data_IF_371770880042
#
_entry.id   IF_371770880042
#
_cell.length_a   1.000
_cell.length_b   1.000
_cell.length_c   1.000
_cell.angle_alpha   90.00
_cell.angle_beta   90.00
_cell.angle_gamma   90.00
#
_symmetry.space_group_name_H-M   'P 1'
#
loop_
_entity.id
_entity.type
_entity.pdbx_description
1 polymer ?
#
# COMPACT_ATOMS: atom_id res chain seq x y z
N UNK A 1 32.36 -31.19 23.54
CA UNK A 1 33.21 -30.07 22.97
C UNK A 1 32.27 -28.79 23.13
N UNK A 2 32.81 -27.72 23.75
CA UNK A 2 32.11 -25.92 23.41
C UNK A 2 33.23 -25.45 22.23
N UNK A 3 32.27 -25.14 21.22
CA UNK A 3 32.65 -24.52 20.39
C UNK A 3 32.79 -22.71 20.73
N UNK A 4 34.40 -22.36 21.38
CA UNK A 4 34.68 -21.08 21.23
C UNK A 4 34.25 -20.02 20.24
N UNK A 5 33.05 -19.78 20.25
CA UNK A 5 32.36 -18.56 19.48
C UNK A 5 33.47 -17.65 19.61
N UNK A 6 33.97 -16.78 18.78
CA UNK A 6 34.52 -15.39 19.17
C UNK A 6 34.24 -14.20 18.04
N UNK A 7 33.54 -13.45 17.39
CA UNK A 7 33.22 -12.88 16.86
C UNK A 7 33.98 -11.89 16.05
N UNK A 8 35.30 -11.91 16.93
CA UNK A 8 36.90 -10.78 17.04
C UNK A 8 37.64 -11.58 16.57
N UNK A 9 37.99 -13.07 16.39
CA UNK A 9 39.08 -13.65 16.01
C UNK A 9 39.59 -13.32 14.44
N UNK A 10 40.52 -12.65 14.10
CA UNK A 10 41.27 -12.72 13.16
C UNK A 10 41.33 -13.67 12.14
N UNK A 11 40.50 -13.50 10.86
CA UNK A 11 40.22 -14.74 9.99
C UNK A 11 40.90 -14.24 8.66
N UNK A 12 41.56 -14.91 8.14
CA UNK A 12 42.01 -14.64 6.40
C UNK A 12 41.03 -14.54 5.74
N UNK A 13 41.05 -13.16 4.80
CA UNK A 13 40.25 -12.85 3.75
C UNK A 13 40.14 -13.75 2.24
N UNK A 14 40.18 -14.85 2.42
CA UNK A 14 39.95 -15.97 1.20
C UNK A 14 38.91 -15.42 0.34
N UNK A 15 39.10 -14.67 -0.76
CA UNK A 15 37.98 -15.04 -1.86
C UNK A 15 37.46 -16.38 -2.16
N UNK A 16 36.71 -16.61 -1.55
CA UNK A 16 35.54 -17.87 -1.76
C UNK A 16 34.95 -17.53 -3.20
N UNK A 17 35.09 -18.42 -4.44
CA UNK A 17 34.39 -18.20 -5.33
C UNK A 17 32.74 -18.85 -5.11
N UNK A 18 32.27 -18.18 -3.86
CA UNK A 18 31.01 -18.83 -3.97
C UNK A 18 30.30 -18.85 -4.97
N UNK A 19 29.94 -20.45 -5.25
CA UNK A 19 29.07 -21.15 -6.31
C UNK A 19 27.93 -21.31 -5.34
N UNK A 20 26.43 -21.01 -5.87
CA UNK A 20 25.28 -21.18 -5.40
C UNK A 20 25.55 -23.07 -5.42
N UNK A 21 24.44 -23.71 -4.96
CA UNK A 21 23.53 -25.11 -5.10
C UNK A 21 23.47 -24.79 -6.63
N UNK A 22 23.22 -26.28 -7.17
CA UNK A 22 23.01 -26.20 -8.68
C UNK A 22 21.56 -26.35 -8.93
N UNK A 23 20.56 -27.06 -7.59
CA UNK A 23 18.95 -26.29 -7.34
C UNK A 23 18.74 -25.14 -6.63
N UNK A 24 19.38 -24.49 -6.83
CA UNK A 24 18.84 -23.37 -5.98
C UNK A 24 18.52 -22.19 -7.14
N UNK A 25 17.08 -21.49 -6.59
CA UNK A 25 16.35 -20.41 -7.15
C UNK A 25 17.38 -19.48 -8.07
N UNK A 26 18.69 -19.40 -7.59
CA UNK A 26 19.48 -18.13 -8.26
C UNK A 26 19.90 -18.84 -9.47
N UNK A 27 20.40 -19.67 -9.88
CA UNK A 27 20.62 -20.46 -10.90
C UNK A 27 19.70 -20.70 -11.79
N UNK A 28 18.76 -21.03 -11.53
CA UNK A 28 17.28 -20.97 -12.26
C UNK A 28 16.78 -19.51 -13.02
N UNK A 29 16.97 -18.59 -12.39
CA UNK A 29 16.94 -17.02 -12.48
C UNK A 29 17.92 -16.56 -13.73
N UNK A 30 19.08 -17.13 -13.26
CA UNK A 30 20.25 -17.25 -14.20
C UNK A 30 20.01 -17.65 -15.83
N UNK A 31 19.75 -18.77 -15.88
CA UNK A 31 19.49 -19.51 -17.20
C UNK A 31 18.06 -19.22 -17.68
N UNK A 32 17.35 -18.26 -16.93
CA UNK A 32 16.23 -17.95 -17.69
C UNK A 32 16.86 -16.77 -18.26
N UNK A 33 17.16 -15.50 -17.25
CA UNK A 33 17.48 -14.60 -17.59
C UNK A 33 18.83 -14.21 -19.17
N UNK A 34 19.42 -15.29 -18.93
CA UNK A 34 20.78 -15.60 -20.31
C UNK A 34 19.97 -15.62 -21.09
N UNK A 35 18.69 -17.08 -20.98
CA UNK A 35 17.89 -17.35 -22.45
C UNK A 35 16.79 -16.52 -22.91
N UNK A 36 17.12 -14.97 -22.09
CA UNK A 36 16.49 -14.01 -22.82
C UNK A 36 16.97 -13.55 -23.63
N UNK A 37 18.17 -13.59 -23.78
CA UNK A 37 19.59 -13.07 -25.12
C UNK A 37 19.10 -11.34 -24.72
N UNK A 38 18.89 -10.75 -23.89
CA UNK A 38 18.98 -9.55 -23.57
C UNK A 38 20.20 -8.83 -23.98
N UNK A 39 20.06 -8.19 -25.30
CA UNK A 39 21.34 -7.96 -26.46
C UNK A 39 20.70 -6.28 -26.78
N UNK A 40 20.44 -4.94 -25.47
CA UNK A 40 20.48 -4.02 -25.36
C UNK A 40 21.49 -2.90 -25.88
N UNK A 41 21.66 -2.90 -27.57
CA UNK A 41 23.33 -2.03 -27.66
C UNK A 41 23.05 -0.66 -27.12
N UNK A 42 23.58 -0.18 -26.06
CA UNK A 42 23.41 1.35 -25.93
C UNK A 42 23.74 2.61 -26.88
N UNK A 43 22.60 2.99 -27.39
CA UNK A 43 22.70 3.96 -28.23
C UNK A 43 23.21 5.31 -28.67
N UNK A 44 22.70 5.56 -27.61
CA UNK A 44 23.34 7.30 -27.50
C UNK A 44 22.75 7.59 -25.72
N UNK A 45 23.88 8.71 -25.22
CA UNK A 45 23.84 9.44 -24.02
C UNK A 45 25.35 8.60 -22.96
N UNK A 46 24.58 8.71 -21.70
CA UNK A 46 25.66 8.63 -20.43
C UNK A 46 25.54 6.88 -20.53
N UNK A 47 26.50 6.25 -20.87
CA UNK A 47 26.63 4.68 -20.47
C UNK A 47 25.97 4.19 -19.30
N UNK A 48 24.95 3.29 -19.31
CA UNK A 48 24.51 2.80 -18.24
C UNK A 48 26.07 1.83 -17.28
N UNK A 49 25.72 2.45 -15.86
CA UNK A 49 27.24 1.70 -15.53
C UNK A 49 26.81 0.26 -15.01
N UNK A 50 25.26 -0.48 -15.06
CA UNK A 50 24.91 -1.51 -14.62
C UNK A 50 24.39 -2.30 -15.78
N UNK A 51 24.68 -3.43 -15.88
CA UNK A 51 24.04 -4.34 -17.09
C UNK A 51 22.56 -5.22 -17.11
N UNK A 52 21.81 -4.90 -17.75
CA UNK A 52 20.50 -4.95 -17.77
C UNK A 52 20.09 -6.42 -17.66
N UNK A 53 20.78 -7.02 -17.56
CA UNK A 53 21.08 -8.76 -17.28
C UNK A 53 20.86 -8.89 -15.96
N UNK A 54 21.69 -8.37 -15.41
CA UNK A 54 22.25 -8.05 -14.25
C UNK A 54 21.20 -7.12 -13.28
N UNK A 55 20.66 -6.60 -13.88
CA UNK A 55 19.85 -6.02 -12.83
C UNK A 55 18.19 -7.04 -12.60
N UNK A 56 18.23 -7.10 -13.73
CA UNK A 56 16.76 -8.38 -13.90
C UNK A 56 16.59 -9.36 -12.96
N UNK A 57 18.57 -9.63 -13.08
CA UNK A 57 18.48 -11.29 -12.04
C UNK A 57 17.93 -10.55 -10.79
N UNK A 58 18.20 -9.93 -10.23
CA UNK A 58 18.19 -8.74 -8.43
C UNK A 58 16.95 -8.54 -8.25
N UNK A 59 16.21 -7.97 -9.42
CA UNK A 59 14.54 -7.69 -9.24
C UNK A 59 13.65 -8.94 -9.11
N UNK A 60 14.47 -10.24 -10.20
CA UNK A 60 13.29 -11.26 -9.75
C UNK A 60 14.05 -12.26 -8.77
N UNK A 61 14.98 -12.31 -8.32
CA UNK A 61 15.53 -12.48 -6.86
C UNK A 61 14.54 -12.02 -6.05
N UNK A 62 14.64 -10.95 -5.65
CA UNK A 62 14.04 -10.17 -4.80
C UNK A 62 12.67 -10.26 -4.75
N UNK A 63 11.88 -10.41 -5.90
CA UNK A 63 10.58 -10.44 -5.30
C UNK A 63 10.13 -11.83 -5.72
N UNK A 64 11.01 -13.24 -5.75
CA UNK A 64 10.77 -14.65 -5.58
C UNK A 64 10.60 -14.71 -4.16
N UNK A 65 11.46 -13.57 -3.03
CA UNK A 65 11.25 -13.62 -1.93
C UNK A 65 10.98 -12.55 -0.86
N UNK A 66 9.49 -11.97 -2.21
CA UNK A 66 8.45 -11.30 -1.31
C UNK A 66 9.11 -9.54 -1.15
N UNK A 67 10.35 -9.69 -1.87
CA UNK A 67 11.01 -8.08 -1.10
C UNK A 67 10.94 -7.38 -2.52
N UNK A 68 10.16 -6.17 -2.53
CA UNK A 68 9.36 -5.62 -3.60
C UNK A 68 10.23 -3.66 -3.40
N UNK A 69 10.33 -3.54 -2.19
CA UNK A 69 10.89 -1.93 -2.23
C UNK A 69 12.13 -2.00 -2.61
N UNK A 70 12.14 -0.98 -3.22
CA UNK A 70 14.05 -0.87 -4.07
C UNK A 70 14.79 -0.73 -2.93
N UNK A 71 14.58 0.28 -1.53
CA UNK A 71 15.52 0.10 -0.67
C UNK A 71 16.07 -1.62 0.20
N UNK A 72 15.33 -2.04 -0.05
CA UNK A 72 15.06 -4.02 0.66
C UNK A 72 15.83 -4.57 -0.31
N UNK A 73 16.04 -4.48 -1.74
CA UNK A 73 16.05 -4.63 -2.71
C UNK A 73 17.69 -4.51 -2.55
N UNK A 74 18.40 -3.19 -2.36
CA UNK A 74 19.73 -2.89 -2.29
C UNK A 74 19.99 -3.70 -1.02
N UNK A 75 19.48 -3.44 0.03
CA UNK A 75 19.74 -4.19 1.30
C UNK A 75 20.42 -5.67 0.96
N UNK A 76 19.49 -6.06 0.38
CA UNK A 76 19.42 -7.36 -0.07
C UNK A 76 20.66 -7.67 -1.03
N UNK A 77 20.80 -6.99 -2.06
CA UNK A 77 21.94 -7.28 -2.48
C UNK A 77 23.52 -7.21 -1.69
N UNK A 78 23.71 -6.30 -0.76
CA UNK A 78 24.40 -6.77 -0.08
C UNK A 78 24.72 -7.31 0.99
N UNK A 79 23.48 -7.99 1.85
CA UNK A 79 23.79 -8.51 2.79
C UNK A 79 23.65 -10.28 2.00
N UNK A 80 23.12 -10.49 0.97
CA UNK A 80 22.98 -11.65 0.79
C UNK A 80 23.85 -12.30 -0.76
N UNK A 81 24.27 -13.27 -0.55
CA UNK A 81 25.63 -14.11 -1.41
C UNK A 81 25.02 -14.62 -2.85
N UNK A 82 23.92 -15.03 -2.21
CA UNK A 82 23.16 -15.79 -3.91
C UNK A 82 22.79 -13.95 -4.77
N UNK A 83 22.49 -13.07 -4.12
CA UNK A 83 22.22 -11.64 -5.02
C UNK A 83 23.16 -11.66 -5.58
N UNK A 84 24.88 -11.01 -4.29
CA UNK A 84 25.92 -10.56 -4.95
C UNK A 84 26.41 -11.78 -6.34
N UNK A 85 26.21 -12.89 -6.20
CA UNK A 85 26.72 -13.78 -7.19
C UNK A 85 25.75 -13.67 -8.47
N UNK A 86 24.85 -13.24 -8.39
CA UNK A 86 23.89 -12.52 -9.69
C UNK A 86 24.40 -11.37 -10.10
N UNK A 87 24.64 -10.31 -9.70
CA UNK A 87 25.38 -9.20 -9.94
C UNK A 87 26.75 -8.91 -10.09
N UNK A 88 27.30 -10.14 -10.12
CA UNK A 88 28.81 -10.34 -9.93
C UNK A 88 29.64 -9.78 -8.87
N UNK A 89 28.96 -9.23 -7.41
CA UNK A 89 29.61 -8.62 -6.67
C UNK A 89 29.18 -6.89 -6.28
N UNK A 90 28.66 -6.33 -7.43
CA UNK A 90 28.17 -5.16 -7.90
C UNK A 90 26.86 -5.04 -6.82
N UNK A 91 26.47 -4.06 -6.26
CA UNK A 91 25.77 -3.74 -5.66
C UNK A 91 24.78 -2.21 -5.81
N UNK A 92 23.87 -2.53 -7.09
CA UNK A 92 23.16 -1.44 -7.49
C UNK A 92 22.07 -0.45 -6.27
N UNK A 93 22.68 0.95 -6.29
CA UNK A 93 21.75 1.60 -5.02
C UNK A 93 19.99 1.66 -5.38
N UNK A 94 19.71 2.18 -4.71
CA UNK A 94 18.16 2.02 -4.58
C UNK A 94 17.57 3.27 -6.05
N UNK A 95 18.04 3.90 -5.92
CA UNK A 95 17.68 4.50 -7.09
C UNK A 95 18.04 3.89 -8.42
N UNK A 96 19.18 3.05 -9.00
CA UNK A 96 19.28 2.77 -9.54
C UNK A 96 18.06 1.03 -10.18
N UNK A 97 17.99 0.77 -9.20
CA UNK A 97 16.74 -0.51 -9.38
C UNK A 97 15.61 0.63 -9.51
N UNK A 98 15.33 1.69 -8.78
CA UNK A 98 13.99 2.22 -8.94
C UNK A 98 13.58 2.47 -10.35
N UNK A 99 14.84 3.31 -11.09
CA UNK A 99 14.79 3.68 -12.08
C UNK A 99 14.49 2.21 -13.42
N UNK A 100 15.48 1.07 -12.61
CA UNK A 100 15.38 0.58 -13.65
C UNK A 100 13.91 -0.67 -13.99
N UNK A 101 12.96 -0.65 -12.87
CA UNK A 101 11.54 -0.84 -12.34
C UNK A 101 10.35 -0.15 -13.09
N UNK A 102 10.86 1.14 -13.38
CA UNK A 102 10.04 2.44 -14.27
C UNK A 102 10.63 2.30 -15.97
N UNK A 103 11.85 1.86 -15.92
CA UNK A 103 11.95 2.04 -17.84
C UNK A 103 11.02 1.14 -18.31
N UNK A 104 10.98 2.27 -19.55
CA UNK A 104 9.87 1.30 -20.37
C UNK A 104 10.79 -0.18 -21.36
N UNK A 105 12.18 0.15 -21.49
CA UNK A 105 12.88 -1.19 -21.48
C UNK A 105 12.26 -2.46 -20.56
N UNK A 106 12.56 -2.29 -19.51
CA UNK A 106 12.33 -3.10 -18.61
C UNK A 106 10.21 -3.27 -19.11
N UNK A 107 9.90 -2.80 -19.33
CA UNK A 107 8.45 -3.08 -19.43
C UNK A 107 8.57 -3.58 -21.10
N UNK A 108 9.45 -3.21 -22.11
CA UNK A 108 9.08 -4.13 -23.32
C UNK A 108 9.75 -5.58 -23.24
N UNK A 109 10.76 -5.34 -22.45
CA UNK A 109 12.06 -6.96 -21.47
C UNK A 109 11.02 -7.67 -21.19
N UNK A 110 10.01 -7.08 -20.39
CA UNK A 110 8.86 -7.74 -19.67
C UNK A 110 8.18 -8.71 -20.49
N UNK A 111 7.27 -8.16 -21.48
CA UNK A 111 6.32 -8.32 -22.04
C UNK A 111 7.01 -9.20 -23.17
N UNK A 112 8.35 -8.96 -24.14
CA UNK A 112 9.14 -10.65 -24.74
C UNK A 112 9.61 -11.56 -23.90
N UNK A 113 10.23 -11.06 -22.35
CA UNK A 113 10.43 -12.46 -21.35
C UNK A 113 8.91 -13.13 -21.08
N UNK A 114 7.80 -12.58 -21.10
CA UNK A 114 6.58 -13.36 -20.56
C UNK A 114 6.69 -14.44 -21.72
N UNK A 115 6.52 -14.15 -23.28
CA UNK A 115 6.57 -15.05 -24.22
C UNK A 115 7.53 -16.10 -24.29
N UNK A 116 8.34 -15.59 -24.07
CA UNK A 116 9.81 -16.80 -24.07
C UNK A 116 9.77 -17.63 -22.77
N UNK A 117 8.96 -16.94 -21.65
CA UNK A 117 9.04 -17.92 -20.39
C UNK A 117 7.80 -18.73 -21.02
N UNK A 118 6.73 -18.49 -21.16
CA UNK A 118 5.90 -19.49 -22.00
C UNK A 118 6.12 -20.31 -22.89
N UNK A 119 6.75 -20.61 -23.59
CA UNK A 119 8.11 -20.59 -24.51
C UNK A 119 8.32 -21.96 -23.90
N UNK A 120 9.12 -21.12 -22.88
CA UNK A 120 10.15 -22.27 -22.61
C UNK A 120 9.53 -24.02 -21.73
N UNK A 121 8.36 -22.95 -21.10
CA UNK A 121 7.84 -23.66 -19.75
C UNK A 121 6.95 -25.12 -20.58
N UNK A 122 6.46 -24.27 -21.95
CA UNK A 122 6.00 -25.19 -22.73
C UNK A 122 6.87 -25.97 -23.06
N UNK A 123 7.64 -25.71 -23.56
CA UNK A 123 8.74 -26.84 -24.17
C UNK A 123 9.49 -28.20 -22.97
N UNK A 124 9.59 -27.68 -21.92
CA UNK A 124 9.48 -28.64 -20.55
C UNK A 124 8.24 -29.55 -19.88
N UNK A 125 7.20 -29.20 -20.75
CA UNK A 125 5.83 -29.62 -19.99
C UNK A 125 5.65 -29.14 -18.76
N UNK A 126 5.80 -28.02 -18.29
CA UNK A 126 5.77 -27.24 -17.26
C UNK A 126 4.24 -27.08 -16.70
N UNK A 127 3.42 -26.62 -18.11
CA UNK A 127 2.51 -25.76 -19.17
C UNK A 127 1.48 -26.73 -19.58
N UNK A 128 0.33 -27.15 -18.47
CA UNK A 128 -0.55 -27.81 -19.15
C UNK A 128 -1.64 -26.74 -19.90
N UNK A 129 -2.29 -27.31 -21.26
CA UNK A 129 -3.91 -26.64 -22.06
C UNK A 129 -5.01 -26.34 -20.64
N UNK A 130 -4.66 -27.02 -19.19
CA UNK A 130 -5.63 -27.36 -18.47
C UNK A 130 -5.88 -25.83 -17.58
N UNK A 131 -6.70 -25.48 -17.76
CA UNK A 131 -7.40 -23.99 -17.41
C UNK A 131 -7.90 -24.83 -15.60
N UNK A 132 -6.85 -24.96 -15.07
CA UNK A 132 -7.19 -24.77 -13.73
C UNK A 132 -7.79 -23.56 -13.11
N UNK A 133 -9.33 -23.69 -13.15
CA UNK A 133 -10.62 -22.92 -11.89
C UNK A 133 -10.19 -23.13 -10.39
N UNK A 134 -8.45 -23.11 -10.12
CA UNK A 134 -8.32 -22.55 -8.53
C UNK A 134 -9.16 -21.63 -8.06
N UNK A 135 -9.63 -22.46 -6.94
CA UNK A 135 -10.58 -21.18 -5.90
C UNK A 135 -9.94 -20.39 -5.33
N UNK A 136 -8.99 -19.61 -6.08
CA UNK A 136 -8.35 -18.56 -5.59
C UNK A 136 -9.45 -17.53 -5.82
N UNK A 137 -9.98 -16.44 -4.47
CA UNK A 137 -10.65 -15.66 -3.89
C UNK A 137 -9.45 -14.69 -4.44
N UNK A 138 -9.32 -13.55 -5.60
CA UNK A 138 -9.14 -12.37 -5.36
C UNK A 138 -10.06 -11.73 -4.62
N UNK A 139 -9.93 -11.54 -3.29
CA UNK A 139 -10.41 -10.20 -2.78
C UNK A 139 -10.65 -9.26 -2.84
N UNK A 140 -10.62 -8.79 -4.12
CA UNK A 140 -11.11 -7.30 -4.05
C UNK A 140 -10.99 -6.66 -3.08
N UNK A 141 -9.98 -5.30 -2.28
CA UNK A 141 -10.94 -4.65 -1.42
C UNK A 141 -11.78 -4.08 -1.76
N UNK A 142 -13.20 -4.70 -1.70
CA UNK A 142 -14.65 -4.20 -1.45
C UNK A 142 -15.05 -4.17 0.01
N UNK A 143 -14.29 -2.46 -0.16
CA UNK A 143 -15.13 -1.77 1.05
C UNK A 143 -16.66 -1.87 0.54
N UNK A 144 -17.71 -2.66 1.22
CA UNK A 144 -18.85 -2.73 1.17
C UNK A 144 -19.59 -1.51 1.02
N UNK A 145 -19.17 -0.36 0.98
CA UNK A 145 -19.64 1.05 0.66
C UNK A 145 -19.47 1.86 -0.51
N UNK A 146 -18.39 0.91 -1.59
CA UNK A 146 -17.87 1.94 -2.19
C UNK A 146 -18.44 1.80 -3.88
N UNK A 147 -19.16 1.00 -3.98
CA UNK A 147 -20.48 1.16 -4.81
C UNK A 147 -21.94 2.06 -4.22
N UNK A 148 -21.59 3.23 -5.51
CA UNK A 148 -23.00 4.39 -5.43
C UNK A 148 -23.32 4.29 -6.27
N UNK A 149 -24.86 3.93 -6.44
CA UNK A 149 -25.73 3.86 -7.00
C UNK A 149 -25.74 4.82 -7.79
N UNK A 150 -25.72 4.95 -9.09
CA UNK A 150 -25.80 6.03 -10.19
C UNK A 150 -27.55 6.67 -9.61
N UNK A 151 -28.71 5.91 -9.85
CA UNK A 151 -29.97 6.68 -9.42
C UNK A 151 -29.75 7.77 -7.98
N UNK A 152 -29.35 6.87 -7.12
CA UNK A 152 -28.98 8.13 -5.89
C UNK A 152 -27.91 9.18 -6.00
N UNK A 153 -27.16 9.36 -6.79
CA UNK A 153 -25.80 10.01 -6.98
C UNK A 153 -27.13 11.21 -7.64
N UNK A 154 -27.49 10.58 -8.75
CA UNK A 154 -28.30 11.79 -9.66
C UNK A 154 -29.30 12.83 -8.58
N UNK A 155 -29.93 11.60 -8.07
CA UNK A 155 -31.31 12.60 -7.53
C UNK A 155 -30.66 13.01 -5.91
N UNK A 156 -29.69 13.09 -5.46
CA UNK A 156 -28.76 13.78 -4.66
C UNK A 156 -27.75 14.81 -4.99
N UNK A 157 -27.18 15.02 -6.14
CA UNK A 157 -26.42 15.56 -6.71
C UNK A 157 -27.06 17.48 -6.50
N UNK A 158 -28.49 17.64 -7.37
CA UNK A 158 -29.02 18.94 -6.13
C UNK A 158 -28.95 19.65 -5.06
N UNK A 159 -29.60 18.72 -4.24
CA UNK A 159 -29.27 18.75 -3.05
C UNK A 159 -27.85 18.96 -2.40
N UNK A 160 -27.50 18.10 -2.90
CA UNK A 160 -25.85 18.63 -2.42
C UNK A 160 -24.51 19.63 -2.91
N UNK A 161 -25.18 20.00 -4.25
CA UNK A 161 -24.51 21.55 -4.86
C UNK A 161 -24.79 22.66 -3.93
N UNK A 162 -26.38 22.33 -3.04
CA UNK A 162 -26.81 23.49 -2.47
C UNK A 162 -26.71 23.61 -1.15
N UNK A 163 -26.19 22.68 -1.02
CA UNK A 163 -25.44 22.14 0.63
C UNK A 163 -23.59 22.88 0.48
N UNK A 164 -23.29 22.26 -0.70
CA UNK A 164 -22.19 22.75 -0.77
C UNK A 164 -21.93 24.20 -0.56
N UNK A 165 -22.72 24.96 -1.79
CA UNK A 165 -22.63 26.25 -1.96
C UNK A 165 -23.14 27.32 -0.42
N UNK A 166 -24.15 27.05 0.44
CA UNK A 166 -24.45 26.99 1.77
C UNK A 166 -23.37 26.90 2.67
N UNK A 167 -22.54 26.02 2.30
CA UNK A 167 -21.58 25.94 3.57
C UNK A 167 -19.95 26.47 3.23
N UNK A 168 -20.14 26.62 1.61
CA UNK A 168 -18.87 27.91 1.04
C UNK A 168 -19.10 29.20 1.30
N UNK A 169 -20.47 30.09 1.48
CA UNK A 169 -20.84 31.14 2.17
C UNK A 169 -20.68 31.53 3.35
N UNK A 170 -21.22 30.22 4.39
CA UNK A 170 -21.07 30.22 5.47
C UNK A 170 -19.34 30.25 5.67
N UNK A 171 -18.22 29.47 5.27
CA UNK A 171 -16.93 29.07 5.26
C UNK A 171 -16.37 30.29 4.68
N UNK A 172 -16.49 31.35 3.43
CA UNK A 172 -16.56 32.77 3.00
C UNK A 172 -16.89 33.66 4.04
N UNK A 173 -17.91 33.90 5.07
CA UNK A 173 -18.38 34.80 5.59
C UNK A 173 -17.66 34.49 6.91
N UNK A 174 -17.52 33.44 7.32
CA UNK A 174 -16.28 33.00 8.44
C UNK A 174 -15.08 33.16 8.40
N UNK A 175 -14.51 33.39 6.95
CA UNK A 175 -13.30 33.49 6.64
C UNK A 175 -13.09 35.24 6.52
N UNK A 176 -14.09 35.49 5.90
CA UNK A 176 -14.11 37.69 6.00
C UNK A 176 -14.35 38.29 7.03
N UNK A 177 -15.06 37.71 8.29
CA UNK A 177 -15.23 37.81 9.92
C UNK A 177 -14.07 38.16 10.40
N UNK A 178 -12.79 36.66 10.17
CA UNK A 178 -11.81 37.08 10.83
C UNK A 178 -11.90 37.19 12.24
N UNK A 179 -12.81 36.80 12.83
CA UNK A 179 -13.02 37.01 14.73
C UNK A 179 -14.06 36.24 14.35
N UNK A 180 -14.08 35.47 15.74
CA UNK A 180 -15.38 34.30 16.32
C UNK A 180 -16.33 35.92 17.30
N UNK A 181 -17.56 35.46 16.46
CA UNK A 181 -18.77 36.38 16.72
C UNK A 181 -18.61 37.44 18.21
N UNK A 182 -17.92 38.33 18.32
CA UNK A 182 -18.32 39.11 19.71
C UNK A 182 -20.09 39.46 19.61
N UNK A 183 -20.80 38.91 20.16
CA UNK A 183 -22.01 39.03 20.13
C UNK A 183 -22.77 37.92 20.08
N UNK A 184 -22.49 36.94 20.97
CA UNK A 184 -23.53 35.45 21.58
C UNK A 184 -23.03 36.42 23.55
N UNK A 185 -24.48 36.46 23.89
CA UNK A 185 -24.99 36.56 25.43
C UNK A 185 -24.53 35.43 26.03
N UNK A 186 -23.89 34.15 25.39
CA UNK A 186 -23.44 33.03 26.08
C UNK A 186 -21.76 33.11 26.48
N UNK A 187 -22.32 33.46 28.11
CA UNK A 187 -21.19 32.98 29.02
C UNK A 187 -20.84 31.84 28.84
N UNK A 188 -19.07 31.51 29.29
CA UNK A 188 -18.65 30.36 29.00
C UNK A 188 -18.97 29.11 30.29
N UNK A 189 -19.81 29.71 31.32
CA UNK A 189 -20.62 28.88 32.60
C UNK A 189 -21.66 28.63 31.33
N UNK A 190 -22.81 29.49 31.15
CA UNK A 190 -24.30 29.14 30.06
C UNK A 190 -23.90 27.80 29.18
N UNK A 191 -22.41 27.80 28.63
CA UNK A 191 -22.13 26.39 27.86
C UNK A 191 -22.25 25.54 28.47
N UNK A 192 -21.40 25.66 30.01
CA UNK A 192 -21.10 24.02 31.23
C UNK A 192 -22.27 23.76 31.09
N UNK A 193 -23.66 24.77 31.33
CA UNK A 193 -24.34 24.38 31.93
C UNK A 193 -25.36 23.90 30.62
N UNK A 194 -24.90 24.17 29.74
CA UNK A 194 -26.46 23.40 28.19
C UNK A 194 -25.44 22.27 27.90
N UNK A 195 -23.94 21.66 28.36
CA UNK A 195 -23.31 20.85 28.14
C UNK A 195 -23.92 19.88 29.09
N UNK A 196 -23.73 20.29 30.40
CA UNK A 196 -24.32 19.54 31.67
C UNK A 196 -26.21 18.63 31.60
N UNK A 197 -26.89 19.54 30.91
CA UNK A 197 -27.76 19.46 30.69
C UNK A 197 -28.56 18.59 29.41
N UNK A 198 -27.19 18.37 28.46
CA UNK A 198 -27.18 17.43 27.52
C UNK A 198 -26.46 16.04 27.43
N UNK A 199 -25.89 16.08 28.70
CA UNK A 199 -25.57 14.87 29.12
C UNK A 199 -26.61 14.42 29.99
N UNK A 200 -27.35 14.56 30.78
CA UNK A 200 -28.54 14.34 31.35
C UNK A 200 -29.14 14.00 30.81
N UNK A 201 -29.31 14.20 29.59
CA UNK A 201 -30.43 14.33 28.95
C UNK A 201 -29.97 12.84 27.96
N UNK A 202 -29.11 12.75 27.85
CA UNK A 202 -28.31 11.39 27.13
C UNK A 202 -28.44 10.07 27.76
N UNK A 203 -28.36 10.31 29.53
CA UNK A 203 -28.56 9.26 30.58
C UNK A 203 -29.50 8.78 29.95
N UNK A 204 -30.89 9.95 30.50
CA UNK A 204 -32.32 9.29 30.38
C UNK A 204 -32.89 8.71 28.83
N UNK A 205 -32.02 8.98 27.84
CA UNK A 205 -32.74 8.39 26.72
C UNK A 205 -31.96 7.47 26.65
N UNK A 206 -30.72 6.78 27.26
CA UNK A 206 -29.87 5.59 27.72
C UNK A 206 -30.58 4.64 27.87
N UNK A 207 -31.34 4.92 29.50
CA UNK A 207 -32.42 3.91 30.14
C UNK A 207 -33.46 4.11 29.35
N UNK A 208 -34.16 4.94 28.80
CA UNK A 208 -35.46 4.37 27.44
C UNK A 208 -34.84 3.97 27.14
N UNK A 209 -34.00 3.49 25.72
CA UNK A 209 -33.42 2.90 25.15
C UNK A 209 -33.11 1.17 25.40
N UNK A 210 -32.95 1.13 26.92
CA UNK A 210 -32.61 0.04 27.12
C UNK A 210 -34.03 -0.87 27.54
N UNK A 211 -34.93 0.38 28.41
CA UNK A 211 -36.21 0.20 27.98
C UNK A 211 -36.65 -0.54 27.33
N UNK A 212 -36.60 0.39 26.04
CA UNK A 212 -37.48 0.01 24.63
C UNK A 212 -36.74 -0.86 23.36
N UNK A 213 -36.45 -2.07 24.22
CA UNK A 213 -35.22 -2.77 23.27
C UNK A 213 -35.71 -3.51 22.38
N UNK A 214 -37.31 -3.67 22.48
CA UNK A 214 -37.64 -4.03 20.68
C UNK A 214 -38.63 -3.28 20.04
N UNK A 215 -38.66 -2.43 19.96
CA UNK A 215 -39.62 -1.36 18.89
C UNK A 215 -38.76 -1.19 18.29
N UNK A 216 -38.77 -1.09 16.93
CA UNK A 216 -38.37 -1.03 15.52
C UNK A 216 -39.37 -0.20 14.48
N UNK A 217 -39.41 1.45 14.14
CA UNK A 217 -38.04 2.27 14.78
C UNK A 217 -38.38 2.78 16.41
N UNK A 218 -37.31 2.96 17.06
CA UNK A 218 -37.22 3.63 18.36
C UNK A 218 -36.83 4.95 18.30
N UNK A 219 -38.09 6.08 18.83
CA UNK A 219 -37.30 7.03 18.36
C UNK A 219 -36.73 8.09 19.35
N UNK A 220 -36.05 7.09 20.50
CA UNK A 220 -35.23 7.50 21.73
C UNK A 220 -33.56 6.88 21.41
N UNK A 221 -33.64 5.92 20.44
CA UNK A 221 -32.48 6.04 19.71
C UNK A 221 -31.77 7.05 18.12
N UNK A 222 -32.80 7.34 17.96
CA UNK A 222 -32.55 8.86 16.87
C UNK A 222 -32.14 9.72 17.78
N UNK A 223 -33.18 9.89 18.39
CA UNK A 223 -33.18 11.66 19.38
C UNK A 223 -31.49 10.98 20.04
N UNK A 224 -30.88 10.03 20.51
CA UNK A 224 -29.34 10.14 21.42
C UNK A 224 -28.52 10.15 20.11
N UNK A 225 -28.84 9.45 19.08
CA UNK A 225 -27.02 9.59 18.08
C UNK A 225 -27.62 11.34 17.64
N UNK A 226 -28.34 11.75 17.60
CA UNK A 226 -28.53 13.04 17.10
C UNK A 226 -27.85 13.98 18.28
N UNK A 227 -28.30 13.53 19.44
CA UNK A 227 -27.64 14.69 20.51
C UNK A 227 -26.69 14.01 20.94
N UNK A 228 -25.95 13.04 20.95
CA UNK A 228 -24.78 12.70 21.27
C UNK A 228 -23.46 13.48 19.77
N UNK A 229 -23.58 13.34 18.89
CA UNK A 229 -23.45 14.20 17.69
C UNK A 229 -23.17 15.58 17.86
N UNK A 230 -24.00 16.04 18.95
CA UNK A 230 -23.89 17.91 19.33
C UNK A 230 -23.19 17.59 20.18
N UNK A 231 -22.92 17.12 21.14
CA UNK A 231 -22.13 17.10 22.63
C UNK A 231 -20.53 16.64 22.09
N UNK A 232 -20.39 15.59 21.21
CA UNK A 232 -19.17 15.45 20.57
C UNK A 232 -18.55 16.80 19.50
N UNK A 233 -19.64 17.58 19.46
CA UNK A 233 -18.97 18.96 18.60
C UNK A 233 -18.45 19.89 19.27
N UNK A 234 -19.07 20.00 20.56
CA UNK A 234 -19.04 21.04 21.71
C UNK A 234 -17.96 20.58 22.20
N UNK A 235 -17.41 19.40 22.86
CA UNK A 235 -16.04 18.89 23.04
C UNK A 235 -15.25 19.38 22.19
N UNK A 236 -14.88 19.01 20.80
CA UNK A 236 -13.73 18.67 19.83
C UNK A 236 -13.24 20.17 20.00
N UNK A 237 -12.75 21.28 21.01
CA UNK A 237 -12.40 22.41 20.73
C UNK A 237 -11.08 21.83 21.08
#
# INVERSE_FOLDING_TARGET
MYTNYNMNQLTLDLSTSFSPKENHVAVFIHELVEALQINDPYLFGRPREYDLGAMMKVVLFAYTRETFTSRKIERLAEENLYARWLTQERVPTYRTIARFCVSNDVQELTNKGLDQLTEYLRARNLIDDALFIDGTKILADANKYSFVWKKNTIRFDQMNREKLLTMMTELKEAYALKQIPEGTTLTVDMIDELLTRMELRLDELENEVEATKRLSPNPAKQQRRTLKSQVRKLNAK
#
